data_IF_773452321406
#
_entry.id   IF_773452321406
#
_cell.length_a   1.000
_cell.length_b   1.000
_cell.length_c   1.000
_cell.angle_alpha   90.00
_cell.angle_beta   90.00
_cell.angle_gamma   90.00
#
_symmetry.space_group_name_H-M   'P 1'
#
loop_
_entity.id
_entity.type
_entity.pdbx_description
1 polymer ?
#
# COMPACT_ATOMS: atom_id res chain seq x y z
N UNK A 1 -26.52 9.70 -7.37
CA UNK A 1 -25.57 9.26 -6.66
C UNK A 1 -24.56 9.53 -7.58
N UNK A 2 -23.47 10.19 -7.26
CA UNK A 2 -22.25 10.03 -8.00
C UNK A 2 -21.42 9.12 -7.46
N UNK A 3 -20.99 7.86 -8.55
CA UNK A 3 -20.04 6.61 -8.23
C UNK A 3 -18.68 7.20 -7.85
N UNK A 4 -18.19 8.24 -8.15
CA UNK A 4 -17.05 9.08 -7.23
C UNK A 4 -17.18 10.75 -6.76
N UNK A 5 -17.84 10.16 -5.78
CA UNK A 5 -18.19 11.68 -4.88
C UNK A 5 -17.20 12.27 -4.26
N UNK A 6 -15.79 12.03 -4.35
CA UNK A 6 -14.55 13.03 -4.01
C UNK A 6 -13.53 13.63 -4.88
N UNK A 7 -14.50 13.22 -6.55
CA UNK A 7 -13.85 13.87 -8.01
C UNK A 7 -14.00 15.63 -7.41
N UNK A 8 -13.34 16.43 -8.16
CA UNK A 8 -13.14 17.96 -8.41
C UNK A 8 -12.42 18.23 -9.56
N UNK A 9 -13.33 19.11 -9.98
CA UNK A 9 -12.41 19.73 -11.44
C UNK A 9 -12.12 21.09 -11.35
N UNK A 10 -10.99 21.55 -12.14
CA UNK A 10 -10.29 22.54 -12.01
C UNK A 10 -11.41 23.95 -12.94
N UNK A 11 -10.90 24.66 -13.13
CA UNK A 11 -11.48 25.87 -14.16
C UNK A 11 -10.65 25.81 -16.03
N UNK A 12 -10.48 24.84 -16.03
CA UNK A 12 -10.03 24.40 -17.26
C UNK A 12 -10.76 22.48 -17.36
N UNK A 13 -11.89 22.39 -16.28
CA UNK A 13 -12.47 21.25 -16.58
C UNK A 13 -11.69 19.77 -16.12
N UNK A 14 -10.53 20.04 -15.72
CA UNK A 14 -9.33 18.55 -15.34
C UNK A 14 -9.80 18.11 -14.50
N UNK A 15 -10.10 16.98 -13.88
CA UNK A 15 -10.53 15.88 -12.48
C UNK A 15 -9.09 16.36 -12.19
N UNK A 16 -8.86 15.84 -10.66
CA UNK A 16 -8.34 16.14 -9.33
C UNK A 16 -7.11 14.72 -10.08
N UNK A 17 -7.33 14.21 -10.51
CA UNK A 17 -6.64 12.57 -10.46
C UNK A 17 -5.88 12.97 -11.86
N UNK A 18 -6.11 14.13 -12.49
CA UNK A 18 -5.01 14.32 -14.36
C UNK A 18 -4.52 15.52 -13.37
N UNK A 19 -5.05 15.95 -12.45
CA UNK A 19 -4.09 17.65 -11.90
C UNK A 19 -3.03 16.40 -11.16
N UNK A 20 -3.34 15.59 -9.97
CA UNK A 20 -2.22 14.84 -9.76
C UNK A 20 -1.16 14.30 -10.48
N UNK A 21 -1.86 13.13 -11.36
CA UNK A 21 -0.71 12.91 -12.22
C UNK A 21 0.20 13.93 -13.08
N UNK A 22 0.12 15.10 -13.07
CA UNK A 22 1.09 16.30 -13.51
C UNK A 22 1.54 16.48 -12.55
N UNK A 23 1.40 16.83 -11.49
CA UNK A 23 1.79 17.43 -10.22
C UNK A 23 2.68 16.44 -9.83
N UNK A 24 2.81 15.16 -10.28
CA UNK A 24 3.69 13.79 -9.65
C UNK A 24 5.03 14.09 -10.44
N UNK A 25 4.64 14.54 -11.56
CA UNK A 25 6.13 14.13 -12.86
C UNK A 25 6.95 15.10 -12.36
N UNK A 26 6.94 16.30 -11.18
CA UNK A 26 7.75 17.32 -10.51
C UNK A 26 8.19 17.47 -9.42
N UNK A 27 7.56 15.87 -8.43
CA UNK A 27 7.78 15.56 -7.27
C UNK A 27 9.09 14.97 -6.95
N UNK A 28 9.89 15.27 -5.96
CA UNK A 28 11.05 15.10 -5.76
C UNK A 28 10.78 13.93 -4.58
N UNK A 29 11.02 12.55 -5.15
CA UNK A 29 10.83 11.61 -4.81
C UNK A 29 11.77 11.34 -3.53
N UNK A 30 13.32 12.25 -3.74
CA UNK A 30 14.36 11.51 -2.89
C UNK A 30 13.82 12.20 -1.08
N UNK A 31 13.00 13.33 -1.25
CA UNK A 31 12.80 13.95 0.48
C UNK A 31 11.47 13.07 0.82
N UNK A 32 10.54 12.33 0.33
CA UNK A 32 9.87 11.07 0.54
C UNK A 32 10.19 9.91 1.24
N UNK A 33 11.70 9.65 0.11
CA UNK A 33 12.18 8.40 0.01
C UNK A 33 13.03 8.49 1.78
N UNK A 34 13.40 9.74 2.03
CA UNK A 34 14.30 9.96 3.39
C UNK A 34 12.92 9.89 4.54
N UNK A 35 12.17 10.97 4.15
CA UNK A 35 11.24 10.90 5.40
C UNK A 35 10.50 8.71 5.71
N UNK A 36 10.52 8.46 4.50
CA UNK A 36 10.16 7.07 4.87
C UNK A 36 11.03 5.91 5.45
N UNK A 37 12.57 6.17 5.16
CA UNK A 37 13.80 5.87 5.89
C UNK A 37 13.49 6.21 7.36
N UNK A 38 13.50 7.95 7.73
CA UNK A 38 13.03 7.91 9.22
C UNK A 38 11.93 7.35 10.05
N UNK A 39 11.00 7.08 9.26
CA UNK A 39 9.91 6.29 9.98
C UNK A 39 10.21 5.01 10.62
N UNK A 40 10.81 4.15 8.98
CA UNK A 40 11.40 3.00 9.30
C UNK A 40 12.41 2.58 10.17
N UNK A 41 13.46 3.53 10.32
CA UNK A 41 14.59 3.56 11.46
C UNK A 41 13.40 3.36 12.96
N UNK A 42 12.64 4.53 12.85
CA UNK A 42 12.08 4.47 14.34
C UNK A 42 11.54 3.85 15.04
N UNK A 43 10.79 2.37 13.95
CA UNK A 43 9.74 1.39 14.39
C UNK A 43 11.14 0.14 13.82
N UNK A 44 12.41 -0.03 13.72
CA UNK A 44 13.00 -1.06 13.34
C UNK A 44 13.36 -1.95 14.70
N UNK A 45 13.08 -2.75 15.07
CA UNK A 45 13.47 -3.81 16.05
C UNK A 45 14.90 -3.93 16.23
N UNK A 46 15.70 -4.08 17.74
CA UNK A 46 16.83 -4.30 17.71
C UNK A 46 16.86 -5.64 18.32
N UNK A 47 15.53 -6.33 18.26
CA UNK A 47 16.05 -7.87 18.95
C UNK A 47 15.51 -8.77 17.58
N UNK A 48 15.21 -8.45 16.41
CA UNK A 48 14.78 -9.19 15.36
C UNK A 48 13.39 -9.61 15.18
N UNK A 49 12.71 -8.88 16.19
CA UNK A 49 11.45 -9.30 15.82
C UNK A 49 10.27 -8.76 14.72
N UNK A 50 9.12 -8.29 15.06
CA UNK A 50 8.67 -7.94 14.02
C UNK A 50 8.42 -6.27 13.81
N UNK A 51 8.91 -5.66 12.98
CA UNK A 51 8.91 -4.15 13.05
C UNK A 51 7.61 -3.60 12.52
N UNK A 52 6.87 -4.78 11.94
CA UNK A 52 5.46 -3.53 11.30
C UNK A 52 4.61 -4.94 10.84
N UNK A 53 2.79 -4.86 10.93
CA UNK A 53 2.40 -5.26 9.93
C UNK A 53 1.87 -5.13 8.59
N UNK A 54 2.03 -6.12 7.64
CA UNK A 54 1.84 -5.15 6.01
C UNK A 54 0.63 -6.70 6.09
N UNK A 55 -0.90 -5.89 5.41
CA UNK A 55 -2.00 -6.69 5.01
C UNK A 55 -1.40 -7.39 3.94
N UNK A 56 -1.59 -8.65 3.65
CA UNK A 56 -1.12 -9.79 2.11
C UNK A 56 -2.29 -10.40 1.79
N UNK A 57 -3.36 -9.56 1.02
CA UNK A 57 -4.35 -10.42 0.35
C UNK A 57 -4.24 -11.69 -0.66
N UNK A 58 -2.67 -11.72 -1.19
CA UNK A 58 -2.44 -12.39 -2.43
C UNK A 58 -2.30 -11.32 -3.45
N UNK A 59 -2.72 -10.03 -3.03
CA UNK A 59 -3.08 -9.42 -4.21
C UNK A 59 -1.16 -8.91 -4.42
N UNK A 60 -1.23 -8.09 -5.83
CA UNK A 60 0.49 -7.49 -6.17
C UNK A 60 0.65 -6.69 -4.79
N UNK A 61 -0.33 -6.11 -4.51
CA UNK A 61 0.27 -3.99 -3.91
C UNK A 61 0.87 -4.67 -2.60
N UNK A 62 0.00 -5.45 -1.75
CA UNK A 62 0.25 -5.86 -0.50
C UNK A 62 1.90 -7.07 -1.06
N UNK A 63 1.79 -7.71 -1.63
CA UNK A 63 2.81 -8.69 -1.84
C UNK A 63 4.48 -7.49 -2.58
N UNK A 64 4.25 -6.47 -3.04
CA UNK A 64 5.31 -5.25 -3.36
C UNK A 64 5.43 -4.74 -1.79
N UNK A 65 4.37 -4.23 -1.28
CA UNK A 65 4.95 -3.51 0.10
C UNK A 65 6.00 -4.62 0.87
N UNK A 66 5.34 -5.55 1.36
CA UNK A 66 5.79 -6.84 2.02
C UNK A 66 7.71 -6.64 1.67
N UNK A 67 7.81 -7.07 -0.27
CA UNK A 67 8.70 -7.12 -0.53
C UNK A 67 10.20 -6.16 -0.50
N UNK A 68 9.52 -5.03 -0.67
CA UNK A 68 10.06 -3.37 -0.72
C UNK A 68 10.80 -3.61 0.61
N UNK A 69 10.07 -3.79 2.11
CA UNK A 69 10.26 -3.58 3.28
C UNK A 69 11.70 -4.77 3.72
N UNK A 70 11.11 -5.96 3.11
CA UNK A 70 12.04 -6.99 3.58
C UNK A 70 13.36 -6.72 2.97
N UNK A 71 13.16 -6.59 1.82
CA UNK A 71 14.83 -6.49 0.88
C UNK A 71 15.69 -5.69 0.61
N UNK A 72 14.46 -4.22 0.58
CA UNK A 72 15.12 -3.10 0.39
C UNK A 72 15.27 -2.28 1.43
N UNK A 73 14.59 -2.46 2.49
CA UNK A 73 14.72 -1.52 4.02
C UNK A 73 15.14 -2.57 4.96
N UNK A 74 15.14 -3.72 4.78
CA UNK A 74 15.61 -4.72 5.55
C UNK A 74 14.91 -4.95 6.83
N UNK A 75 13.52 -4.13 6.73
CA UNK A 75 12.63 -5.00 7.67
C UNK A 75 12.34 -5.77 7.90
N UNK A 76 11.02 -6.42 9.21
CA UNK A 76 10.96 -7.76 9.31
C UNK A 76 9.38 -7.29 9.36
N UNK A 77 8.52 -7.82 7.99
CA UNK A 77 7.32 -7.07 8.57
C UNK A 77 6.68 -8.89 8.53
N UNK A 78 5.44 -8.58 9.58
CA UNK A 78 4.99 -9.91 9.46
C UNK A 78 3.63 -9.25 8.56
N UNK A 79 3.31 -10.49 7.72
CA UNK A 79 2.63 -10.71 6.57
C UNK A 79 1.25 -11.11 7.83
N UNK A 80 0.16 -10.13 7.25
CA UNK A 80 -1.19 -10.95 8.02
C UNK A 80 -2.17 -11.11 6.83
N UNK A 81 -2.87 -11.90 6.50
CA UNK A 81 -4.32 -12.25 5.55
C UNK A 81 -5.63 -12.08 6.70
N UNK A 82 -6.59 -11.74 6.18
CA UNK A 82 -7.71 -11.75 6.48
C UNK A 82 -8.92 -12.53 5.54
N UNK A 83 -9.22 -13.55 6.08
CA UNK A 83 -10.43 -14.46 5.34
C UNK A 83 -11.72 -13.66 5.99
N UNK A 84 -12.24 -13.38 4.39
CA UNK A 84 -13.63 -12.89 5.52
C UNK A 84 -14.94 -13.65 5.97
N UNK A 85 -15.29 -13.26 6.83
CA UNK A 85 -16.18 -13.98 7.74
C UNK A 85 -17.53 -14.36 7.04
N UNK A 86 -17.88 -14.18 5.99
CA UNK A 86 -18.68 -14.14 5.26
C UNK A 86 -18.42 -15.19 3.58
N UNK A 87 -17.34 -15.93 3.80
CA UNK A 87 -17.13 -16.42 2.40
C UNK A 87 -18.39 -17.46 1.76
N UNK A 88 -18.48 -17.20 0.85
CA UNK A 88 -19.40 -18.40 0.07
C UNK A 88 -19.19 -19.54 -0.05
N UNK A 89 -19.66 -20.72 0.18
CA UNK A 89 -19.06 -21.99 -0.51
C UNK A 89 -18.17 -21.97 -1.58
N UNK A 90 -19.10 -21.40 -2.77
CA UNK A 90 -18.15 -21.41 -4.45
C UNK A 90 -16.82 -20.63 -3.86
N UNK A 91 -16.84 -19.74 -3.46
CA UNK A 91 -15.66 -18.85 -2.92
C UNK A 91 -14.59 -20.20 -2.53
N UNK A 92 -14.78 -20.11 -2.13
CA UNK A 92 -14.19 -21.59 -1.21
C UNK A 92 -13.48 -22.49 -1.73
N UNK A 93 -14.49 -22.96 -2.46
CA UNK A 93 -13.79 -23.99 -3.79
C UNK A 93 -12.86 -23.29 -4.62
N UNK A 94 -13.12 -22.53 -5.05
CA UNK A 94 -12.46 -21.64 -5.60
C UNK A 94 -10.84 -21.15 -5.34
N UNK A 95 -10.71 -21.03 -4.08
CA UNK A 95 -9.75 -20.65 -3.39
C UNK A 95 -8.74 -22.03 -2.92
N UNK A 96 -9.31 -23.22 -2.96
CA UNK A 96 -8.75 -25.27 -3.13
C UNK A 96 -8.00 -25.30 -4.21
N UNK A 97 -8.68 -25.00 -5.42
CA UNK A 97 -8.92 -25.91 -6.76
C UNK A 97 -7.29 -25.59 -7.34
#
# INVERSE_FOLDING_TARGET
MSTRPRITFDDHGRCNACQWAEEKKTLDWSIRQNELKKILGEHRSATGSFDCVVPVSGGKDGSYVAYQLKHNYGMHPLTVTVTPALSLELGNQNLKN
#
